data_IF_804112772523
#
_entry.id   IF_804112772523
#
_cell.length_a   1.000
_cell.length_b   1.000
_cell.length_c   1.000
_cell.angle_alpha   90.00
_cell.angle_beta   90.00
_cell.angle_gamma   90.00
#
_symmetry.space_group_name_H-M   'P 1'
#
loop_
_entity.id
_entity.type
_entity.pdbx_description
1 polymer ?
#
# COMPACT_ATOMS: atom_id res chain seq x y z
N UNK A 1 20.56 24.15 15.25
CA UNK A 1 19.83 22.43 14.95
C UNK A 1 18.05 23.05 14.40
N UNK A 2 17.99 21.63 13.47
CA UNK A 2 16.88 21.68 12.60
C UNK A 2 15.80 20.81 13.36
N UNK A 3 14.88 21.59 13.69
CA UNK A 3 13.52 21.52 14.45
C UNK A 3 13.18 20.32 13.55
N UNK A 4 13.34 19.39 13.16
CA UNK A 4 12.34 17.80 12.81
C UNK A 4 11.30 17.87 12.93
N UNK A 5 9.87 17.25 12.88
CA UNK A 5 8.77 16.83 13.19
C UNK A 5 9.28 15.79 13.61
N UNK A 6 8.42 15.31 14.71
CA UNK A 6 8.93 14.41 15.47
C UNK A 6 8.41 13.35 15.04
N UNK A 7 9.01 11.72 14.27
CA UNK A 7 8.70 10.66 14.27
C UNK A 7 7.09 10.17 14.80
N UNK A 8 7.15 9.77 16.16
CA UNK A 8 6.36 9.37 16.97
C UNK A 8 4.78 10.60 16.41
N UNK A 9 5.03 11.67 16.19
CA UNK A 9 3.68 12.49 16.03
C UNK A 9 3.50 12.46 14.67
N UNK A 10 4.46 11.98 13.23
CA UNK A 10 3.92 11.79 12.06
C UNK A 10 3.45 10.44 12.24
N UNK A 11 3.58 9.33 12.94
CA UNK A 11 3.33 7.83 13.22
C UNK A 11 1.97 8.58 13.60
N UNK A 12 1.34 9.05 14.59
CA UNK A 12 0.72 9.07 15.07
C UNK A 12 -0.72 9.93 13.99
N UNK A 13 -0.14 10.84 13.37
CA UNK A 13 -0.96 11.37 12.48
C UNK A 13 -1.63 10.47 11.07
N UNK A 14 -0.33 10.09 10.72
CA UNK A 14 -0.67 8.99 9.83
C UNK A 14 -1.80 7.78 10.28
N UNK A 15 -1.62 7.58 11.51
CA UNK A 15 -2.89 6.40 12.06
C UNK A 15 -4.35 7.22 11.85
N UNK A 16 -4.20 8.73 12.56
CA UNK A 16 -5.57 8.87 13.08
C UNK A 16 -6.21 9.47 11.98
N UNK A 17 -5.06 9.65 10.64
CA UNK A 17 -6.44 10.30 9.01
C UNK A 17 -6.56 8.42 8.49
N UNK A 18 -5.06 7.37 8.46
CA UNK A 18 -5.15 6.60 7.41
C UNK A 18 -5.69 5.11 7.93
N UNK A 19 -6.01 5.08 9.43
CA UNK A 19 -6.22 3.92 9.74
C UNK A 19 -7.57 3.25 9.34
N UNK A 20 -7.76 1.97 9.25
CA UNK A 20 -8.94 1.16 8.50
C UNK A 20 -9.29 1.83 6.84
N UNK A 21 -8.11 2.23 6.43
CA UNK A 21 -8.23 2.72 4.95
C UNK A 21 -7.48 1.89 4.13
N UNK A 22 -7.36 2.44 2.50
CA UNK A 22 -6.53 1.70 1.53
C UNK A 22 -5.84 2.99 0.74
N UNK A 23 -4.33 2.36 0.19
CA UNK A 23 -3.79 3.28 0.20
C UNK A 23 -3.09 2.43 -1.50
N UNK A 24 -3.00 2.92 -2.87
CA UNK A 24 -2.39 2.71 -3.50
C UNK A 24 -1.27 3.45 -4.22
N UNK A 25 -0.09 2.84 -3.65
CA UNK A 25 1.07 3.99 -3.87
C UNK A 25 1.44 2.91 -5.20
N UNK A 26 2.24 3.86 -6.19
CA UNK A 26 2.54 3.58 -7.39
C UNK A 26 3.47 4.55 -8.27
N UNK A 27 4.11 3.98 -9.14
CA UNK A 27 5.41 4.65 -9.82
C UNK A 27 4.26 5.00 -11.57
N UNK A 28 3.27 5.53 -11.23
CA UNK A 28 2.40 5.80 -12.07
C UNK A 28 1.66 4.59 -12.81
N UNK A 29 0.43 4.88 -13.70
CA UNK A 29 -0.52 3.99 -14.04
C UNK A 29 -0.55 3.56 -15.23
N UNK A 30 -0.68 2.78 -15.83
CA UNK A 30 -0.99 2.26 -17.08
C UNK A 30 -1.89 2.93 -17.89
N UNK A 31 -2.03 3.49 -19.51
CA UNK A 31 -3.00 3.89 -19.54
C UNK A 31 -5.02 3.07 -19.93
N UNK A 32 -5.33 3.77 -19.22
CA UNK A 32 -7.01 3.61 -18.78
C UNK A 32 -7.03 2.78 -17.67
N UNK A 33 -5.70 2.03 -17.21
CA UNK A 33 -5.81 1.23 -15.49
C UNK A 33 -6.63 2.40 -14.44
N UNK A 34 -6.42 3.70 -14.07
CA UNK A 34 -7.27 4.86 -13.59
C UNK A 34 -8.33 4.42 -13.81
N UNK A 35 -9.12 4.62 -15.64
CA UNK A 35 -10.23 4.55 -15.56
C UNK A 35 -11.03 3.76 -15.20
N UNK A 36 -10.15 2.60 -15.62
CA UNK A 36 -11.12 1.47 -14.96
C UNK A 36 -11.50 1.49 -13.92
N UNK A 37 -10.42 1.21 -12.56
CA UNK A 37 -10.65 1.69 -11.16
C UNK A 37 -11.57 2.11 -10.75
N UNK A 38 -11.89 3.80 -11.67
CA UNK A 38 -13.10 4.41 -11.20
C UNK A 38 -14.77 3.69 -11.62
N UNK A 39 -14.68 2.69 -12.27
CA UNK A 39 -15.71 2.24 -12.74
C UNK A 39 -15.98 0.99 -11.75
N UNK A 40 -15.06 0.77 -11.12
CA UNK A 40 -15.00 -0.52 -9.92
C UNK A 40 -15.65 -0.14 -8.12
N UNK A 41 -16.52 -0.57 -7.81
CA UNK A 41 -17.28 -0.49 -6.60
C UNK A 41 -16.29 -0.13 -5.80
N UNK A 42 -16.41 0.64 -5.19
CA UNK A 42 -15.46 1.56 -3.57
C UNK A 42 -13.46 1.55 -4.51
N UNK A 43 -13.81 1.65 -5.80
CA UNK A 43 -11.97 2.06 -6.71
C UNK A 43 -11.90 3.55 -6.44
N UNK A 44 -13.05 4.13 -6.33
CA UNK A 44 -12.43 6.04 -5.79
C UNK A 44 -12.52 6.26 -4.31
N UNK A 45 -12.53 5.03 -3.43
CA UNK A 45 -12.41 4.78 -1.98
C UNK A 45 -10.85 4.51 -1.46
N UNK A 46 -9.77 4.54 -2.66
CA UNK A 46 -8.64 3.94 -2.32
C UNK A 46 -7.91 5.54 -2.62
N UNK A 47 -7.04 5.91 -1.13
CA UNK A 47 -5.94 6.87 -1.39
C UNK A 47 -5.38 6.17 -2.46
N UNK A 48 -4.39 7.60 -3.29
CA UNK A 48 -3.37 7.36 -3.97
C UNK A 48 -2.18 8.00 -3.91
N UNK A 49 -1.18 7.49 -4.29
CA UNK A 49 0.16 8.48 -3.69
C UNK A 49 1.09 8.15 -4.42
N UNK A 50 1.84 8.86 -5.57
CA UNK A 50 2.63 8.48 -6.48
C UNK A 50 4.19 8.89 -5.86
N UNK A 51 4.84 7.32 -6.06
CA UNK A 51 6.13 7.44 -5.51
C UNK A 51 7.29 8.25 -6.20
N UNK A 52 6.98 8.39 -7.39
CA UNK A 52 8.24 9.34 -8.11
C UNK A 52 8.14 10.66 -7.31
N UNK A 53 6.92 11.19 -6.68
CA UNK A 53 7.49 12.78 -6.57
C UNK A 53 7.94 12.61 -5.27
N UNK A 54 9.42 13.36 -4.44
CA UNK A 54 10.01 13.30 -3.86
C UNK A 54 8.98 13.73 -2.05
N UNK A 55 9.40 13.19 -1.24
CA UNK A 55 8.43 13.91 0.16
C UNK A 55 9.32 15.35 0.12
N UNK A 56 8.16 15.89 1.01
CA UNK A 56 8.36 17.42 1.10
C UNK A 56 9.29 17.82 2.59
N UNK A 57 9.51 19.05 2.30
CA UNK A 57 10.34 19.58 3.79
C UNK A 57 9.79 20.36 4.81
N UNK A 58 9.07 20.30 5.96
CA UNK A 58 9.07 18.67 6.57
C UNK A 58 8.39 17.68 5.70
N UNK A 59 8.11 16.95 5.54
CA UNK A 59 7.46 15.76 5.27
C UNK A 59 5.88 15.32 5.86
N UNK A 60 5.04 15.21 5.08
CA UNK A 60 3.82 15.03 5.21
C UNK A 60 3.11 13.70 6.56
N UNK A 61 2.99 13.52 7.44
CA UNK A 61 2.57 11.53 7.40
C UNK A 61 3.14 10.41 6.46
N UNK A 62 2.17 11.05 5.44
CA UNK A 62 2.05 9.60 4.37
C UNK A 62 3.15 9.79 3.91
N UNK A 63 3.92 11.08 3.46
CA UNK A 63 4.80 10.67 2.54
C UNK A 63 6.16 10.08 3.66
N UNK A 64 6.48 10.64 4.88
CA UNK A 64 6.92 9.98 5.60
C UNK A 64 6.66 8.38 5.89
N UNK A 65 5.65 8.06 6.11
CA UNK A 65 6.07 6.34 5.63
C UNK A 65 5.79 6.17 4.53
N UNK A 66 5.40 6.15 3.61
CA UNK A 66 5.75 5.86 2.34
C UNK A 66 7.35 5.70 1.73
N UNK A 67 8.28 6.67 1.96
CA UNK A 67 9.16 7.25 1.68
C UNK A 67 10.37 6.62 2.83
N UNK A 68 10.11 6.25 4.08
CA UNK A 68 10.90 5.69 5.29
C UNK A 68 10.69 4.45 5.06
N UNK A 69 9.46 3.73 5.17
CA UNK A 69 9.48 2.54 5.74
C UNK A 69 8.64 1.37 4.16
N UNK A 70 8.14 1.84 3.41
CA UNK A 70 7.34 1.42 2.33
C UNK A 70 7.91 0.84 1.10
N UNK A 71 8.83 2.18 1.13
CA UNK A 71 10.05 2.35 -0.56
C UNK A 71 10.67 1.90 -0.39
N UNK A 72 11.78 1.15 0.47
CA UNK A 72 12.81 0.69 0.94
C UNK A 72 12.62 -0.91 0.95
N UNK A 73 10.98 -1.33 1.18
CA UNK A 73 10.66 -2.69 1.37
C UNK A 73 11.18 -3.29 -0.95
N UNK A 74 10.99 -2.39 -1.43
CA UNK A 74 11.31 -2.65 -2.97
C UNK A 74 10.38 -3.64 -3.65
N UNK A 75 8.98 -3.62 -3.27
CA UNK A 75 7.98 -4.08 -4.09
C UNK A 75 7.68 -3.37 -5.19
N UNK A 76 7.28 -4.77 -6.31
CA UNK A 76 6.91 -4.13 -6.98
C UNK A 76 5.56 -3.10 -7.05
N UNK A 77 5.75 -2.62 -7.92
CA UNK A 77 4.31 -1.02 -8.33
C UNK A 77 3.60 -1.54 -9.26
N UNK A 78 2.21 -0.93 -8.87
CA UNK A 78 1.66 -0.06 -8.25
C UNK A 78 1.11 -1.50 -6.83
N UNK A 79 1.49 -0.99 -5.68
CA UNK A 79 0.95 -1.86 -4.40
C UNK A 79 -0.28 -1.27 -3.82
N UNK A 80 -0.96 -2.49 -3.28
CA UNK A 80 -2.19 -1.93 -2.08
C UNK A 80 -1.43 -2.06 -0.65
N UNK A 81 -2.18 -1.24 -0.50
CA UNK A 81 -1.77 -1.07 1.09
C UNK A 81 -3.04 -0.92 1.97
N UNK A 82 -3.25 -1.55 2.94
CA UNK A 82 -4.38 -2.11 3.62
C UNK A 82 -3.98 -1.11 5.31
N UNK A 83 -4.27 0.16 5.94
CA UNK A 83 -4.08 0.42 7.22
C UNK A 83 -4.61 -0.01 8.46
N UNK A 84 -4.03 -1.03 9.33
CA UNK A 84 -5.12 -1.38 10.41
C UNK A 84 -4.51 -0.70 11.11
N UNK A 85 -5.47 -0.90 12.53
CA UNK A 85 -4.83 -0.17 14.16
C UNK A 85 -3.55 -0.60 14.34
N UNK A 86 -2.89 -1.93 13.82
CA UNK A 86 -1.31 -1.96 14.96
C UNK A 86 -0.66 -2.29 13.43
N UNK A 87 -0.74 -2.67 12.07
CA UNK A 87 -0.23 -2.97 11.47
C UNK A 87 -0.69 -2.73 9.73
N UNK A 88 0.51 -2.40 8.86
CA UNK A 88 0.04 -1.90 7.71
C UNK A 88 0.32 -3.20 6.86
N UNK A 89 -0.40 -3.95 5.97
CA UNK A 89 0.02 -4.90 5.32
C UNK A 89 -0.01 -3.85 3.83
N UNK A 90 1.13 -4.83 3.31
CA UNK A 90 1.46 -4.43 1.43
C UNK A 90 1.33 -5.72 0.93
N UNK A 91 0.61 -5.21 -0.32
CA UNK A 91 0.63 -6.89 -1.66
C UNK A 91 0.73 -5.95 -2.78
N UNK A 92 1.56 -6.17 -3.94
CA UNK A 92 1.72 -5.48 -5.11
C UNK A 92 0.55 -5.66 -5.93
N UNK A 93 0.00 -5.52 -7.10
CA UNK A 93 -0.65 -5.52 -8.26
C UNK A 93 -0.34 -5.73 -9.27
N UNK A 94 1.11 -6.87 -9.37
CA UNK A 94 1.44 -7.38 -10.44
C UNK A 94 0.92 -8.63 -10.61
N UNK A 95 0.45 -9.36 -11.74
CA UNK A 95 0.80 -10.71 -12.59
C UNK A 95 1.90 -10.73 -13.33
N UNK A 96 2.86 -11.37 -13.10
CA UNK A 96 4.22 -11.17 -13.80
C UNK A 96 4.91 -9.77 -13.87
N UNK A 97 4.87 -9.95 -15.37
CA UNK A 97 5.48 -7.97 -15.19
C UNK A 97 4.21 -6.92 -15.83
N UNK A 98 3.08 -7.39 -15.94
CA UNK A 98 2.08 -6.53 -15.88
C UNK A 98 1.14 -6.55 -14.89
N UNK A 99 0.20 -5.22 -14.85
CA UNK A 99 -0.43 -5.23 -13.60
C UNK A 99 -1.96 -5.32 -13.93
N UNK A 100 -2.43 -6.28 -12.93
CA UNK A 100 -3.84 -6.93 -12.96
C UNK A 100 -4.56 -5.95 -13.02
N UNK A 101 -5.66 -6.63 -13.27
CA UNK A 101 -7.22 -5.37 -13.52
C UNK A 101 -7.65 -5.07 -12.20
N UNK A 102 -7.96 -3.74 -11.70
CA UNK A 102 -8.69 -3.00 -10.51
C UNK A 102 -9.89 -3.86 -10.06
N UNK A 103 -10.51 -4.75 -10.84
CA UNK A 103 -11.51 -5.58 -10.59
C UNK A 103 -10.87 -6.38 -9.19
N UNK A 104 -9.94 -6.82 -9.31
CA UNK A 104 -9.17 -7.78 -8.49
C UNK A 104 -8.70 -7.17 -7.21
N UNK A 105 -8.96 -6.01 -6.93
CA UNK A 105 -8.61 -5.43 -4.96
C UNK A 105 -9.50 -5.82 -4.40
N UNK A 106 -10.39 -5.65 -4.32
CA UNK A 106 -11.72 -6.07 -3.26
C UNK A 106 -11.09 -7.64 -2.77
N UNK A 107 -10.70 -8.77 -3.53
CA UNK A 107 -10.25 -10.13 -3.12
C UNK A 107 -9.02 -10.42 -2.76
N UNK A 108 -8.25 -9.30 -2.91
CA UNK A 108 -6.73 -8.98 -2.13
C UNK A 108 -6.74 -8.34 -1.55
N UNK A 109 -7.59 -7.29 -1.38
CA UNK A 109 -8.19 -6.91 0.22
C UNK A 109 -8.50 -7.94 1.35
N UNK A 110 -9.58 -8.09 0.97
CA UNK A 110 -10.39 -9.65 1.50
C UNK A 110 -9.57 -10.41 2.34
N UNK A 111 -8.32 -10.91 2.08
CA UNK A 111 -6.87 -11.79 1.98
C UNK A 111 -6.10 -11.02 2.61
N UNK A 112 -5.84 -9.89 2.43
CA UNK A 112 -4.44 -9.31 2.77
C UNK A 112 -4.01 -9.51 3.85
N UNK A 113 -4.64 -9.63 5.23
CA UNK A 113 -3.93 -10.26 6.60
C UNK A 113 -3.21 -11.15 6.47
N UNK A 114 -3.92 -12.22 5.56
CA UNK A 114 -3.02 -13.56 5.33
C UNK A 114 -2.23 -13.42 4.23
N UNK A 115 -2.40 -13.00 3.10
CA UNK A 115 -1.78 -12.73 2.13
C UNK A 115 -1.45 -11.29 1.85
N UNK A 116 -0.33 -11.00 2.07
CA UNK A 116 0.76 -9.90 2.25
C UNK A 116 2.18 -10.55 1.65
N UNK A 117 2.57 -9.64 1.08
CA UNK A 117 4.56 -9.46 0.99
C UNK A 117 5.07 -8.96 2.12
N UNK A 118 4.45 -7.79 2.66
CA UNK A 118 5.55 -6.93 3.84
C UNK A 118 4.05 -7.00 4.84
N UNK A 119 4.64 -7.28 5.88
CA UNK A 119 3.82 -6.52 7.13
C UNK A 119 4.36 -5.55 7.95
N UNK A 120 4.28 -4.16 7.72
CA UNK A 120 4.45 -3.23 8.90
C UNK A 120 3.76 -2.83 10.08
N UNK A 121 4.71 -3.62 11.38
CA UNK A 121 3.95 -3.59 12.37
C UNK A 121 4.20 -2.09 13.12
N UNK A 122 3.56 -1.72 13.78
CA UNK A 122 3.45 0.09 14.30
C UNK A 122 4.70 -0.57 15.67
N UNK A 123 5.72 0.32 16.14
CA UNK A 123 6.25 0.65 17.16
C UNK A 123 5.93 2.33 17.33
N UNK A 124 6.67 2.71 18.82
CA UNK A 124 6.90 3.89 18.90
C UNK A 124 7.64 4.62 18.04
N UNK A 125 7.32 5.44 17.50
CA UNK A 125 7.72 6.44 16.05
C UNK A 125 8.42 5.88 15.12
N UNK A 126 8.07 4.73 14.71
CA UNK A 126 8.27 4.04 13.46
C UNK A 126 7.55 2.48 13.22
N UNK A 127 7.98 1.60 12.18
CA UNK A 127 7.60 0.89 11.61
C UNK A 127 8.56 -0.68 11.61
N UNK A 128 8.34 -2.27 12.62
CA UNK A 128 9.04 -3.00 12.36
C UNK A 128 8.71 -3.89 10.63
N UNK A 129 9.23 -4.21 10.13
CA UNK A 129 9.08 -4.91 8.81
C UNK A 129 9.37 -6.41 8.99
N UNK A 130 8.48 -7.17 8.62
CA UNK A 130 7.72 -8.70 8.54
C UNK A 130 7.57 -8.63 6.84
N UNK A 131 8.34 -10.20 6.54
CA UNK A 131 8.50 -10.58 5.13
C UNK A 131 7.33 -11.25 5.53
N UNK A 132 6.12 -11.49 4.52
CA UNK A 132 4.73 -12.45 3.86
C UNK A 132 5.29 -13.16 3.17
N UNK A 133 4.47 -13.55 2.03
CA UNK A 133 4.78 -14.68 1.08
C UNK A 133 5.55 -13.84 -0.10
N UNK A 134 6.53 -14.82 -0.99
CA UNK A 134 7.30 -14.57 -1.63
C UNK A 134 6.81 -13.61 -2.89
N UNK A 135 7.74 -12.81 -2.86
CA UNK A 135 7.16 -11.47 -4.53
C UNK A 135 6.78 -12.21 -5.67
N UNK A 136 7.43 -13.21 -5.72
CA UNK A 136 6.77 -13.67 -7.32
C UNK A 136 5.14 -14.64 -6.65
N UNK A 137 4.87 -14.77 -5.48
CA UNK A 137 3.68 -15.31 -5.05
C UNK A 137 2.27 -14.29 -5.11
N UNK A 138 2.03 -14.12 -5.94
CA UNK A 138 0.70 -13.08 -6.12
C UNK A 138 -0.43 -13.64 -6.71
N UNK A 139 -0.77 -14.56 -6.54
CA UNK A 139 -1.72 -15.53 -7.63
C UNK A 139 -3.21 -15.26 -6.59
N UNK A 140 -4.24 -14.32 -7.26
CA UNK A 140 -5.47 -14.50 -6.50
C UNK A 140 -6.53 -16.08 -6.83
N UNK A 141 -6.38 -16.82 -5.24
CA UNK A 141 -7.07 -17.58 -5.80
C UNK A 141 -8.34 -17.59 -5.42
N UNK A 142 -9.56 -17.96 -6.41
CA UNK A 142 -10.56 -17.38 -6.89
C UNK A 142 -11.27 -18.79 -6.88
N UNK A 143 -12.21 -19.20 -6.02
CA UNK A 143 -13.25 -20.44 -5.90
C UNK A 143 -13.55 -20.24 -7.46
N UNK A 144 -13.30 -19.92 -8.74
CA UNK A 144 -14.45 -19.77 -10.26
C UNK A 144 -13.29 -20.64 -11.20
N UNK A 145 -12.38 -21.87 -10.56
CA UNK A 145 -11.53 -22.50 -11.59
C UNK A 145 -12.52 -23.27 -11.61
N UNK A 146 -14.12 -23.48 -12.24
CA UNK A 146 -14.70 -24.86 -13.09
C UNK A 146 -15.30 -23.78 -13.96
N UNK A 147 -15.01 -23.36 -15.18
CA UNK A 147 -16.07 -23.37 -16.58
C UNK A 147 -15.48 -24.05 -17.88
#
# INVERSE_FOLDING_TARGET
MRSGISPLLLQQRFLERFARRTIIAHGGFAPGWMAELLKEPGGGGHFRLDLRIPPGTPPSPIEWVMHRFVLPLDLPLPCILRVDEDAIYLRHLLHGETVGHPSEIPWMLDSIRERHHARLKAVAGGYQSFAGMPRAENAIETDFTQF
#
